data_IF_769775833645
#
_entry.id   IF_769775833645
#
_cell.length_a   1.000
_cell.length_b   1.000
_cell.length_c   1.000
_cell.angle_alpha   90.00
_cell.angle_beta   90.00
_cell.angle_gamma   90.00
#
_symmetry.space_group_name_H-M   'P 1'
#
loop_
_entity.id
_entity.type
_entity.pdbx_description
1 polymer ?
#
# COMPACT_ATOMS: atom_id res chain seq x y z
N UNK A 1 22.11 -5.46 -31.35
CA UNK A 1 21.80 -5.23 -29.29
C UNK A 1 20.90 -4.06 -29.61
N UNK A 2 19.77 -4.25 -28.95
CA UNK A 2 18.80 -3.59 -28.27
C UNK A 2 19.60 -2.59 -26.80
N UNK A 3 19.98 -1.43 -27.13
CA UNK A 3 20.25 -0.92 -26.15
C UNK A 3 19.18 -0.51 -25.02
N UNK A 4 19.50 -1.10 -23.46
CA UNK A 4 18.46 -0.74 -22.30
C UNK A 4 18.06 0.44 -22.39
N UNK A 5 17.13 0.78 -21.32
CA UNK A 5 15.99 2.00 -20.96
C UNK A 5 17.51 2.50 -20.68
N UNK A 6 16.99 3.86 -20.68
CA UNK A 6 17.25 4.52 -20.04
C UNK A 6 17.04 5.29 -18.84
N UNK A 7 17.94 4.95 -17.15
CA UNK A 7 17.14 5.07 -16.26
C UNK A 7 17.91 6.74 -15.08
N UNK A 8 16.73 7.08 -15.06
CA UNK A 8 17.09 8.72 -14.66
C UNK A 8 16.55 8.83 -12.96
N UNK A 9 17.44 8.80 -12.25
CA UNK A 9 17.06 8.89 -10.86
C UNK A 9 16.85 10.28 -10.75
N UNK A 10 15.93 10.98 -9.17
CA UNK A 10 15.74 11.86 -9.15
C UNK A 10 15.17 11.83 -7.39
N UNK A 11 15.73 12.70 -6.40
CA UNK A 11 14.90 12.23 -5.21
C UNK A 11 13.90 13.21 -4.94
N UNK A 12 13.13 12.76 -4.32
CA UNK A 12 11.35 13.57 -4.02
C UNK A 12 11.73 14.88 -3.65
N UNK A 13 11.02 15.91 -4.38
CA UNK A 13 11.35 17.50 -4.43
C UNK A 13 12.39 17.99 -4.89
N UNK A 14 13.18 16.93 -5.73
CA UNK A 14 14.17 16.99 -6.40
C UNK A 14 14.08 17.55 -7.80
N UNK A 15 15.24 18.32 -8.54
CA UNK A 15 15.08 18.56 -10.13
C UNK A 15 15.08 16.69 -10.82
N UNK A 16 14.84 16.66 -12.07
CA UNK A 16 14.66 14.91 -12.94
C UNK A 16 15.55 15.91 -13.77
N UNK A 17 16.57 15.46 -13.71
CA UNK A 17 17.56 15.78 -14.62
C UNK A 17 17.59 14.95 -15.71
N UNK A 18 16.77 15.15 -17.10
CA UNK A 18 16.74 14.03 -18.17
C UNK A 18 17.75 14.68 -18.85
N UNK A 19 18.48 13.44 -19.64
CA UNK A 19 19.33 13.86 -20.52
C UNK A 19 18.80 13.88 -22.21
N UNK A 20 19.31 14.69 -22.86
CA UNK A 20 19.45 15.59 -23.91
C UNK A 20 17.96 14.75 -24.83
N UNK A 21 18.20 13.02 -25.89
CA UNK A 21 17.67 13.13 -26.23
C UNK A 21 16.17 12.54 -25.46
N UNK A 22 15.84 12.73 -24.26
CA UNK A 22 14.57 13.13 -23.70
C UNK A 22 14.36 13.79 -23.22
N UNK A 23 15.23 15.13 -23.14
CA UNK A 23 14.68 16.65 -22.49
C UNK A 23 14.01 17.36 -23.17
N UNK A 24 12.13 16.85 -23.77
CA UNK A 24 11.92 17.42 -24.49
C UNK A 24 10.27 17.91 -23.98
N UNK A 25 9.56 18.50 -24.54
CA UNK A 25 7.89 19.26 -23.95
C UNK A 25 7.45 17.81 -24.04
N UNK A 26 7.48 17.01 -24.92
CA UNK A 26 6.11 15.72 -25.27
C UNK A 26 6.65 15.29 -24.00
N UNK A 27 8.26 14.92 -23.67
CA UNK A 27 8.31 13.58 -23.08
C UNK A 27 7.95 14.20 -21.87
N UNK A 28 8.22 14.85 -21.37
CA UNK A 28 7.87 15.95 -19.80
C UNK A 28 6.20 15.28 -19.62
N UNK A 29 5.29 16.00 -20.48
CA UNK A 29 3.79 15.77 -20.44
C UNK A 29 3.74 14.34 -20.33
N UNK A 30 4.28 13.33 -21.32
CA UNK A 30 4.33 12.18 -21.29
C UNK A 30 4.51 11.24 -19.74
N UNK A 31 5.59 11.91 -18.87
CA UNK A 31 5.71 11.34 -17.16
C UNK A 31 4.68 12.09 -16.35
N UNK A 32 4.47 13.02 -16.56
CA UNK A 32 3.28 13.89 -15.87
C UNK A 32 2.15 13.09 -16.23
N UNK A 33 1.38 12.57 -17.16
CA UNK A 33 0.13 11.97 -17.78
C UNK A 33 0.32 10.63 -17.44
N UNK A 34 1.12 10.07 -17.52
CA UNK A 34 1.54 8.57 -16.66
C UNK A 34 1.48 8.60 -15.45
N UNK A 35 2.10 10.14 -14.45
CA UNK A 35 2.05 10.03 -13.29
C UNK A 35 0.64 10.07 -12.62
N UNK A 36 -0.33 11.19 -13.53
CA UNK A 36 -1.53 11.65 -13.26
C UNK A 36 -2.62 10.40 -13.49
N UNK A 37 -2.55 9.24 -14.35
CA UNK A 37 -3.25 8.46 -14.70
C UNK A 37 -2.61 6.97 -13.23
N UNK A 38 -1.31 7.16 -13.19
CA UNK A 38 -1.62 6.62 -11.39
C UNK A 38 -2.53 7.24 -10.17
N UNK A 39 -2.74 8.13 -10.71
CA UNK A 39 -3.33 9.34 -9.56
C UNK A 39 -2.51 10.16 -8.58
N UNK A 40 -1.75 10.21 -8.95
CA UNK A 40 -0.28 11.13 -8.74
C UNK A 40 0.45 12.31 -9.34
N UNK A 41 0.28 13.23 -9.16
CA UNK A 41 0.48 14.55 -9.49
C UNK A 41 2.57 14.62 -8.97
N UNK A 42 2.80 13.50 -9.85
CA UNK A 42 4.19 13.41 -9.36
C UNK A 42 5.34 14.20 -9.81
N UNK A 43 5.08 14.98 -10.61
CA UNK A 43 6.00 15.42 -11.36
C UNK A 43 5.33 16.93 -11.81
N UNK A 44 6.14 18.28 -11.86
CA UNK A 44 6.17 19.76 -12.39
C UNK A 44 7.38 19.74 -13.25
N UNK A 45 6.29 20.65 -14.10
CA UNK A 45 7.66 21.24 -15.23
C UNK A 45 7.49 22.97 -14.68
N UNK A 46 8.42 23.32 -14.56
CA UNK A 46 9.25 24.57 -14.69
C UNK A 46 10.32 25.28 -15.33
N UNK A 47 9.45 25.53 -16.47
CA UNK A 47 10.27 26.39 -17.77
C UNK A 47 10.71 25.18 -18.72
N UNK A 48 11.93 24.78 -18.64
CA UNK A 48 12.92 23.46 -19.46
C UNK A 48 13.36 22.81 -17.96
N UNK A 49 12.68 23.03 -17.15
CA UNK A 49 12.90 22.12 -15.63
C UNK A 49 11.68 20.91 -15.51
N UNK A 50 11.99 19.90 -15.48
CA UNK A 50 11.22 18.74 -14.43
C UNK A 50 11.25 18.19 -12.97
N UNK A 51 10.38 18.64 -12.01
CA UNK A 51 10.70 18.39 -10.79
C UNK A 51 9.98 17.21 -10.49
N UNK A 52 10.67 16.54 -9.43
CA UNK A 52 9.38 15.26 -8.70
C UNK A 52 8.97 15.92 -7.63
N UNK A 53 7.72 15.66 -7.30
CA UNK A 53 7.07 17.03 -6.05
C UNK A 53 7.24 15.03 -4.86
N UNK A 54 6.17 15.07 -3.75
CA UNK A 54 6.26 14.23 -2.80
C UNK A 54 5.23 13.13 -3.17
N UNK A 55 6.21 11.73 -3.93
CA UNK A 55 5.85 10.72 -4.06
C UNK A 55 7.05 10.28 -4.46
N UNK A 56 7.28 8.60 -4.34
CA UNK A 56 8.30 7.87 -4.55
C UNK A 56 8.36 6.55 -5.86
N UNK A 57 8.54 6.12 -6.06
CA UNK A 57 8.17 5.21 -7.46
C UNK A 57 8.71 5.30 -8.31
N UNK A 58 8.69 5.04 -9.55
CA UNK A 58 9.05 4.79 -10.90
C UNK A 58 7.88 5.22 -12.00
N UNK A 59 8.29 5.73 -12.88
CA UNK A 59 7.34 6.11 -14.14
C UNK A 59 8.68 5.94 -15.27
N UNK A 60 7.63 4.78 -15.75
CA UNK A 60 8.70 4.12 -17.12
C UNK A 60 7.63 4.68 -18.49
N UNK A 61 8.32 4.78 -19.12
CA UNK A 61 7.68 5.24 -21.09
C UNK A 61 8.18 4.31 -21.74
N UNK A 62 8.48 3.01 -21.15
CA UNK A 62 9.27 1.94 -22.19
C UNK A 62 10.71 2.34 -22.49
N UNK A 63 11.30 3.33 -23.28
CA UNK A 63 12.76 3.75 -23.12
C UNK A 63 13.07 4.67 -22.24
N UNK A 64 12.70 5.06 -21.45
CA UNK A 64 13.34 6.07 -20.33
C UNK A 64 12.41 5.66 -19.24
N UNK A 65 13.43 6.08 -17.83
CA UNK A 65 12.47 5.29 -16.58
C UNK A 65 13.22 6.31 -15.79
N UNK A 66 12.19 6.68 -15.09
CA UNK A 66 12.58 7.81 -14.03
C UNK A 66 11.79 7.26 -12.27
N UNK A 67 13.10 6.78 -11.79
CA UNK A 67 12.70 6.45 -10.74
C UNK A 67 12.80 7.75 -9.38
N UNK A 68 12.05 7.68 -8.71
CA UNK A 68 11.86 9.02 -7.90
C UNK A 68 12.10 8.04 -6.13
N UNK A 69 13.04 8.71 -5.81
CA UNK A 69 13.66 8.05 -4.53
C UNK A 69 13.54 8.80 -3.09
N UNK A 70 13.47 8.16 -1.95
CA UNK A 70 13.34 9.10 -1.03
C UNK A 70 14.48 10.27 -0.41
N UNK A 71 14.02 11.00 0.13
CA UNK A 71 15.22 11.93 0.54
C UNK A 71 15.33 11.58 2.24
N UNK A 72 15.81 10.58 2.34
CA UNK A 72 16.17 10.07 3.82
C UNK A 72 17.22 10.49 5.12
N UNK A 73 18.55 10.77 3.78
CA UNK A 73 19.72 11.65 4.30
C UNK A 73 20.04 12.74 3.15
N UNK A 74 20.51 13.64 3.52
CA UNK A 74 20.86 14.75 2.65
C UNK A 74 22.45 14.24 1.78
N UNK A 75 22.85 13.56 2.03
CA UNK A 75 24.10 13.00 1.65
C UNK A 75 23.83 11.75 0.63
N UNK A 76 23.40 10.66 1.01
CA UNK A 76 23.46 9.58 0.84
C UNK A 76 23.61 9.18 -0.65
N UNK A 77 24.32 8.43 -1.39
CA UNK A 77 24.16 8.17 -2.61
C UNK A 77 22.81 7.90 -2.93
N UNK A 78 23.03 7.56 -4.43
CA UNK A 78 21.15 7.09 -5.17
C UNK A 78 20.81 5.37 -4.86
N UNK A 79 21.92 4.93 -4.73
CA UNK A 79 22.00 3.01 -4.33
C UNK A 79 21.11 3.01 -3.05
N UNK A 80 21.59 3.79 -1.85
CA UNK A 80 21.22 3.46 -0.51
C UNK A 80 19.65 4.12 -0.54
N UNK A 81 19.14 5.02 -1.22
CA UNK A 81 17.69 5.61 -1.25
C UNK A 81 17.36 4.20 -2.19
N UNK A 82 17.61 3.98 -3.06
CA UNK A 82 16.88 2.58 -3.35
C UNK A 82 16.47 1.83 -2.79
N UNK A 83 17.87 1.24 -1.95
CA UNK A 83 18.00 0.45 -0.61
C UNK A 83 16.72 0.63 0.17
N UNK A 84 16.53 1.68 0.75
CA UNK A 84 16.19 1.93 1.90
C UNK A 84 14.33 1.90 1.33
N UNK A 85 14.04 2.42 0.20
CA UNK A 85 12.65 2.35 -0.38
C UNK A 85 11.92 0.84 -0.62
N UNK A 86 12.81 -0.11 -1.30
CA UNK A 86 12.60 -1.46 -0.81
C UNK A 86 12.19 -1.74 0.29
N UNK A 87 13.12 -2.09 1.11
CA UNK A 87 13.25 -2.32 2.87
C UNK A 87 11.86 -1.68 3.00
N UNK A 88 11.38 -0.21 2.81
CA UNK A 88 10.48 0.71 3.60
C UNK A 88 8.99 -0.03 2.77
N UNK A 89 8.95 -0.73 1.12
CA UNK A 89 8.20 -1.23 0.85
C UNK A 89 7.76 -2.81 1.10
N UNK A 90 8.84 -3.60 2.09
CA UNK A 90 8.66 -4.70 2.37
C UNK A 90 8.52 -4.74 3.55
N UNK A 91 8.89 -4.07 4.25
CA UNK A 91 8.21 -3.26 6.18
C UNK A 91 7.18 -2.97 6.26
N UNK A 92 6.46 -2.50 5.07
CA UNK A 92 5.55 -1.36 5.54
C UNK A 92 4.25 -3.07 4.58
N UNK A 93 4.34 -4.07 4.22
CA UNK A 93 3.60 -5.21 3.92
C UNK A 93 3.27 -4.65 2.43
N UNK A 94 3.28 -4.03 1.72
CA UNK A 94 2.93 -3.92 0.45
C UNK A 94 3.90 -5.00 -0.33
N UNK A 95 5.03 -5.35 0.31
CA UNK A 95 5.68 -6.41 -0.68
C UNK A 95 5.90 -7.67 0.17
N UNK A 96 5.41 -7.80 0.90
CA UNK A 96 5.59 -9.13 1.96
C UNK A 96 6.74 -10.37 1.08
N UNK A 97 7.82 -10.58 1.72
CA UNK A 97 9.00 -11.57 1.19
C UNK A 97 10.18 -11.20 -0.27
N UNK A 98 9.94 -9.68 -0.38
CA UNK A 98 10.78 -8.81 -0.85
C UNK A 98 12.22 -9.55 -0.29
N UNK A 99 12.86 -9.86 0.97
CA UNK A 99 13.88 -9.83 1.07
C UNK A 99 14.54 -10.83 0.17
N UNK A 100 14.17 -12.14 -0.48
CA UNK A 100 14.72 -12.97 -1.08
C UNK A 100 14.93 -12.98 -2.33
N UNK A 101 14.49 -11.47 -2.97
CA UNK A 101 14.87 -11.33 -4.15
C UNK A 101 16.17 -10.62 -4.28
N UNK A 102 16.53 -9.67 -3.09
CA UNK A 102 17.82 -8.90 -3.03
C UNK A 102 19.13 -9.77 -3.19
N UNK A 103 18.67 -11.01 -2.09
CA UNK A 103 20.14 -11.96 -2.03
C UNK A 103 20.71 -12.46 -3.29
N UNK A 104 20.02 -12.39 -4.42
CA UNK A 104 20.34 -12.41 -5.79
C UNK A 104 20.61 -11.50 -6.82
N UNK A 105 20.41 -10.52 -6.42
CA UNK A 105 20.85 -9.33 -7.33
C UNK A 105 21.55 -8.32 -6.60
N UNK A 106 22.79 -7.79 -7.42
CA UNK A 106 23.64 -6.88 -7.04
C UNK A 106 22.83 -5.39 -6.70
N UNK A 107 23.25 -4.36 -5.86
CA UNK A 107 22.52 -3.40 -5.88
C UNK A 107 22.65 -2.63 -7.31
N UNK A 108 21.71 -1.73 -7.54
CA UNK A 108 21.69 -0.99 -8.61
C UNK A 108 21.65 -1.50 -10.05
N UNK A 109 21.74 -2.85 -10.29
CA UNK A 109 21.00 -3.61 -11.48
C UNK A 109 19.67 -3.39 -11.90
N UNK A 110 18.64 -3.60 -10.79
CA UNK A 110 17.21 -3.84 -11.01
C UNK A 110 16.48 -2.67 -10.45
N UNK A 111 15.27 -2.17 -11.38
CA UNK A 111 14.83 -1.32 -11.21
C UNK A 111 13.71 -1.41 -10.33
N UNK A 112 13.02 -0.41 -9.29
CA UNK A 112 11.96 -0.54 -8.27
C UNK A 112 10.58 -1.49 -9.25
N UNK A 113 10.18 -0.89 -10.31
CA UNK A 113 9.18 -1.94 -11.13
C UNK A 113 9.49 -3.30 -11.48
N UNK A 114 10.77 -3.74 -12.13
CA UNK A 114 11.18 -4.99 -11.93
C UNK A 114 11.51 -5.65 -10.55
N UNK A 115 11.92 -5.27 -9.78
CA UNK A 115 11.68 -5.59 -7.82
C UNK A 115 9.83 -6.23 -7.48
N UNK A 116 9.11 -5.36 -7.93
CA UNK A 116 7.77 -5.48 -8.02
C UNK A 116 6.94 -6.68 -8.22
N UNK A 117 7.70 -6.92 -9.76
CA UNK A 117 7.03 -7.38 -10.80
C UNK A 117 7.40 -8.74 -10.31
N UNK A 118 8.67 -8.82 -10.07
CA UNK A 118 9.25 -10.12 -9.73
C UNK A 118 9.01 -10.59 -8.48
N UNK A 119 8.30 -9.97 -7.96
CA UNK A 119 7.81 -10.66 -6.24
C UNK A 119 6.44 -10.92 -6.62
N UNK A 120 5.71 -9.98 -7.37
CA UNK A 120 4.57 -10.63 -7.55
C UNK A 120 4.18 -11.97 -8.39
N UNK A 121 5.05 -12.12 -9.27
CA UNK A 121 4.58 -13.80 -9.59
C UNK A 121 5.46 -14.88 -8.08
N UNK A 122 6.65 -14.19 -7.85
CA UNK A 122 7.11 -15.19 -6.75
C UNK A 122 6.13 -15.99 -5.49
N UNK A 123 5.27 -14.58 -5.15
CA UNK A 123 4.34 -14.13 -4.13
C UNK A 123 3.17 -15.23 -4.67
N UNK A 124 2.76 -15.03 -5.82
CA UNK A 124 1.60 -15.49 -6.76
C UNK A 124 1.60 -17.30 -6.73
N UNK A 125 3.41 -17.57 -7.01
CA UNK A 125 3.86 -18.88 -6.92
C UNK A 125 3.80 -19.64 -5.63
N UNK A 126 4.45 -19.16 -4.40
CA UNK A 126 4.28 -19.25 -3.26
C UNK A 126 2.29 -19.48 -2.45
N UNK A 127 1.82 -18.98 -3.36
CA UNK A 127 0.20 -18.87 -2.75
C UNK A 127 -0.92 -20.19 -3.65
N UNK A 128 -0.13 -20.43 -4.72
CA UNK A 128 -0.57 -21.41 -5.70
C UNK A 128 0.13 -22.73 -4.96
N UNK A 129 1.18 -23.45 -4.57
CA UNK A 129 1.66 -24.45 -3.26
C UNK A 129 0.66 -24.50 -2.90
N UNK A 130 0.07 -23.96 -1.88
CA UNK A 130 -1.31 -23.71 -1.10
C UNK A 130 -2.55 -23.62 -1.45
N UNK A 131 -2.66 -23.89 -2.72
CA UNK A 131 -4.18 -24.18 -3.75
C UNK A 131 -4.41 -23.29 -4.22
N UNK A 132 -5.75 -22.62 -5.92
CA UNK A 132 -5.64 -21.83 -6.10
C UNK A 132 -7.19 -21.75 -4.59
N UNK A 133 -7.44 -20.30 -4.87
CA UNK A 133 -8.91 -19.62 -4.08
C UNK A 133 -9.30 -20.92 -4.35
N UNK A 134 -10.81 -21.44 -3.79
CA UNK A 134 -11.72 -21.98 -3.74
C UNK A 134 -13.01 -21.28 -3.56
N UNK A 135 -14.01 -21.28 -4.45
CA UNK A 135 -15.05 -20.36 -3.97
C UNK A 135 -16.26 -21.17 -4.71
N UNK A 136 -17.56 -21.06 -3.33
CA UNK A 136 -18.69 -21.29 -3.76
C UNK A 136 -19.56 -20.73 -4.72
N UNK A 137 -19.84 -20.79 -5.57
CA UNK A 137 -20.25 -19.98 -6.95
C UNK A 137 -21.98 -20.23 -7.06
N UNK A 138 -22.21 -20.01 -7.11
CA UNK A 138 -24.37 -20.38 -7.36
C UNK A 138 -24.21 -20.34 -9.06
N UNK A 139 -24.63 -21.45 -9.45
CA UNK A 139 -24.68 -21.69 -10.95
C UNK A 139 -26.17 -22.16 -11.22
N UNK A 140 -26.90 -21.88 -12.20
CA UNK A 140 -27.63 -22.43 -12.59
C UNK A 140 -27.40 -23.08 -14.07
N UNK A 141 -27.71 -24.40 -14.31
CA UNK A 141 -27.37 -25.35 -15.49
C UNK A 141 -28.39 -26.43 -15.54
N UNK A 142 -28.01 -26.55 -16.62
CA UNK A 142 -28.89 -27.77 -17.13
C UNK A 142 -28.06 -29.26 -16.82
N UNK A 143 -28.84 -30.08 -16.07
CA UNK A 143 -27.71 -31.58 -15.96
C UNK A 143 -28.77 -32.61 -16.09
N UNK A 144 -27.89 -33.92 -16.32
CA UNK A 144 -28.86 -35.34 -16.12
C UNK A 144 -28.35 -35.87 -14.81
N UNK A 145 -28.30 -34.97 -13.90
CA UNK A 145 -28.14 -35.98 -12.46
C UNK A 145 -28.25 -34.85 -11.36
N UNK A 146 -29.35 -35.15 -10.36
CA UNK A 146 -29.73 -34.06 -9.48
C UNK A 146 -28.56 -33.40 -8.64
N UNK A 147 -27.94 -32.17 -9.08
CA UNK A 147 -26.81 -31.55 -7.78
C UNK A 147 -27.29 -30.29 -7.59
N UNK A 148 -27.46 -30.28 -5.60
CA UNK A 148 -28.27 -29.38 -5.02
C UNK A 148 -29.60 -29.43 -5.55
N UNK A 149 -30.10 -27.45 -5.80
CA UNK A 149 -31.74 -27.76 -5.63
C UNK A 149 -32.50 -28.03 -7.46
N UNK A 150 -33.26 -28.11 -7.61
CA UNK A 150 -34.43 -28.36 -9.05
C UNK A 150 -35.12 -27.14 -8.61
N UNK A 151 -34.62 -26.53 -10.10
CA UNK A 151 -35.76 -24.83 -10.07
C UNK A 151 -37.15 -25.64 -10.72
N UNK A 152 -37.91 -25.93 -9.97
CA UNK A 152 -39.21 -26.67 -10.13
C UNK A 152 -39.78 -25.45 -11.42
N UNK A 153 -39.67 -23.96 -11.30
CA UNK A 153 -40.25 -23.65 -12.49
C UNK A 153 -39.77 -23.77 -13.82
N UNK A 154 -38.87 -24.41 -14.25
CA UNK A 154 -38.23 -24.53 -15.41
C UNK A 154 -39.02 -25.79 -15.89
N UNK A 155 -39.52 -27.16 -14.99
CA UNK A 155 -39.61 -27.98 -15.22
C UNK A 155 -41.44 -28.03 -15.51
N UNK A 156 -42.15 -27.31 -14.98
CA UNK A 156 -43.39 -26.78 -15.67
C UNK A 156 -43.57 -26.57 -16.98
N UNK A 157 -42.50 -26.05 -17.55
CA UNK A 157 -42.10 -25.39 -18.98
C UNK A 157 -41.59 -26.01 -20.23
N UNK A 158 -41.81 -27.42 -19.52
CA UNK A 158 -40.53 -28.42 -20.38
C UNK A 158 -40.96 -28.79 -21.76
N UNK A 159 -40.72 -29.24 -22.61
CA UNK A 159 -40.81 -29.67 -23.69
C UNK A 159 -40.71 -31.06 -23.54
N UNK A 160 -42.13 -32.15 -23.98
CA UNK A 160 -41.68 -33.49 -24.44
C UNK A 160 -40.44 -33.58 -25.07
N UNK A 161 -39.75 -34.73 -24.69
CA UNK A 161 -39.01 -35.22 -24.91
C UNK A 161 -37.58 -35.37 -24.36
N UNK A 162 -37.58 -34.60 -23.46
CA UNK A 162 -36.64 -33.43 -22.59
C UNK A 162 -37.12 -34.46 -21.39
N UNK A 163 -36.80 -35.27 -20.61
CA UNK A 163 -37.08 -35.78 -19.41
C UNK A 163 -35.98 -35.71 -18.60
N UNK A 164 -34.34 -35.90 -19.01
CA UNK A 164 -33.56 -36.38 -18.51
C UNK A 164 -32.92 -34.87 -18.43
N UNK A 165 -32.87 -33.39 -18.35
CA UNK A 165 -32.62 -32.29 -18.47
C UNK A 165 -32.95 -31.59 -17.08
N UNK A 166 -32.77 -32.00 -15.91
CA UNK A 166 -33.21 -31.26 -14.88
C UNK A 166 -31.95 -29.73 -14.73
N UNK A 167 -33.10 -28.59 -14.62
CA UNK A 167 -32.44 -26.93 -14.36
C UNK A 167 -32.11 -27.00 -12.81
N UNK A 168 -30.87 -27.19 -12.39
CA UNK A 168 -30.56 -27.39 -11.09
C UNK A 168 -29.63 -25.84 -10.48
N UNK A 169 -29.72 -25.35 -9.81
CA UNK A 169 -29.31 -24.28 -8.54
C UNK A 169 -28.50 -24.81 -7.66
N UNK A 170 -27.03 -24.88 -8.29
CA UNK A 170 -25.97 -25.43 -6.96
C UNK A 170 -25.11 -24.69 -6.35
N UNK A 171 -24.02 -24.61 -5.43
CA UNK A 171 -23.03 -23.84 -5.65
C UNK A 171 -21.87 -24.70 -5.63
N UNK A 172 -20.96 -25.15 -6.77
CA UNK A 172 -19.95 -25.89 -6.50
C UNK A 172 -18.61 -25.23 -5.61
N UNK A 173 -18.19 -25.61 -4.87
CA UNK A 173 -16.94 -25.29 -4.91
C UNK A 173 -15.86 -25.36 -6.05
N UNK A 174 -15.41 -24.16 -6.83
CA UNK A 174 -14.68 -24.19 -7.77
C UNK A 174 -13.71 -22.59 -8.00
N UNK A 175 -12.65 -23.35 -8.22
CA UNK A 175 -11.13 -22.56 -8.98
C UNK A 175 -11.34 -21.71 -9.51
N UNK A 176 -12.40 -21.70 -10.63
CA UNK A 176 -12.63 -20.59 -11.52
C UNK A 176 -13.63 -19.55 -11.05
N UNK A 177 -13.05 -18.29 -10.45
CA UNK A 177 -13.49 -17.33 -9.64
C UNK A 177 -13.43 -16.44 -9.58
N UNK A 178 -13.68 -15.26 -9.24
CA UNK A 178 -13.35 -13.66 -9.74
C UNK A 178 -12.27 -13.53 -9.06
N UNK A 179 -11.65 -13.85 -7.47
CA UNK A 179 -10.32 -14.23 -7.21
C UNK A 179 -9.21 -14.76 -8.05
N UNK A 180 -9.18 -15.54 -8.76
CA UNK A 180 -8.27 -16.29 -9.46
C UNK A 180 -8.56 -15.82 -10.60
N UNK A 181 -9.55 -15.29 -11.32
CA UNK A 181 -9.54 -14.72 -12.38
C UNK A 181 -8.46 -13.41 -12.50
N UNK A 182 -9.25 -12.21 -11.20
CA UNK A 182 -8.26 -11.11 -11.21
C UNK A 182 -6.61 -11.61 -10.76
N UNK A 183 -6.56 -12.75 -9.97
CA UNK A 183 -5.03 -12.96 -10.19
C UNK A 183 -4.19 -13.48 -11.49
N UNK A 184 -4.90 -14.40 -12.26
CA UNK A 184 -4.61 -14.45 -13.70
C UNK A 184 -4.37 -13.74 -14.40
N UNK A 185 -5.12 -13.05 -14.78
CA UNK A 185 -5.10 -10.93 -14.77
C UNK A 185 -3.62 -10.42 -14.47
N UNK A 186 -3.29 -10.12 -13.17
CA UNK A 186 -2.16 -9.67 -12.89
C UNK A 186 -0.95 -10.66 -13.05
N UNK A 187 -1.08 -11.83 -13.08
CA UNK A 187 0.01 -12.24 -13.50
C UNK A 187 0.61 -12.10 -15.34
N UNK A 188 -0.57 -12.18 -15.43
CA UNK A 188 -0.77 -12.04 -17.40
C UNK A 188 0.18 -10.67 -17.67
N UNK A 189 -0.24 -9.42 -16.84
CA UNK A 189 0.21 -8.21 -16.75
C UNK A 189 1.25 -8.27 -16.54
N UNK A 190 2.09 -9.30 -15.55
CA UNK A 190 3.64 -8.90 -14.90
C UNK A 190 4.18 -9.23 -16.55
N UNK A 191 4.12 -11.10 -17.03
CA UNK A 191 4.62 -11.29 -18.34
C UNK A 191 4.79 -10.23 -19.08
N UNK A 192 3.72 -9.35 -19.28
CA UNK A 192 3.96 -8.20 -20.35
C UNK A 192 4.97 -7.02 -20.33
N UNK A 193 4.51 -6.67 -19.25
CA UNK A 193 5.78 -5.43 -18.56
C UNK A 193 7.15 -6.15 -18.11
N UNK A 194 7.29 -6.88 -17.50
CA UNK A 194 8.84 -7.09 -17.26
C UNK A 194 10.02 -7.40 -18.46
N UNK A 195 11.03 -6.37 -18.20
CA UNK A 195 12.45 -6.98 -18.77
C UNK A 195 12.47 -8.14 -18.77
N UNK A 196 12.85 -8.88 -17.68
CA UNK A 196 13.22 -9.98 -16.56
C UNK A 196 13.31 -11.43 -17.53
N UNK A 197 13.69 -11.86 -18.40
CA UNK A 197 13.60 -13.13 -18.59
C UNK A 197 12.79 -14.33 -17.65
N UNK A 198 13.54 -14.24 -16.26
CA UNK A 198 13.24 -15.04 -15.49
C UNK A 198 11.66 -14.88 -14.56
N UNK A 199 11.65 -13.69 -14.73
CA UNK A 199 9.94 -13.37 -13.90
C UNK A 199 9.02 -14.04 -15.56
N UNK A 200 9.57 -12.81 -16.28
CA UNK A 200 8.99 -13.67 -17.84
C UNK A 200 8.11 -15.44 -17.64
N UNK A 201 9.67 -16.04 -17.54
CA UNK A 201 9.38 -17.57 -18.02
C UNK A 201 8.31 -18.05 -16.21
N UNK A 202 8.47 -17.72 -15.73
CA UNK A 202 7.85 -17.92 -14.32
C UNK A 202 6.49 -17.25 -14.47
N UNK A 203 6.31 -15.96 -15.04
CA UNK A 203 4.98 -15.62 -15.02
C UNK A 203 3.90 -16.42 -16.00
N UNK A 204 4.53 -17.32 -17.36
CA UNK A 204 3.97 -17.97 -17.95
C UNK A 204 3.58 -19.51 -17.62
N UNK A 205 4.72 -20.21 -16.61
CA UNK A 205 4.38 -20.81 -16.02
C UNK A 205 2.96 -21.34 -15.28
N UNK A 206 3.09 -20.41 -14.35
CA UNK A 206 2.15 -19.81 -13.91
C UNK A 206 0.29 -19.80 -14.27
N UNK A 207 0.51 -18.94 -15.13
CA UNK A 207 -0.70 -18.52 -16.84
C UNK A 207 -1.33 -20.03 -17.05
N UNK A 208 -0.33 -21.02 -17.15
CA UNK A 208 -0.08 -22.39 -18.42
C UNK A 208 -1.18 -23.00 -16.58
N UNK A 209 -0.52 -23.09 -15.41
CA UNK A 209 -0.97 -23.57 -14.35
C UNK A 209 -2.32 -23.77 -14.26
N UNK A 210 -2.87 -22.16 -14.56
CA UNK A 210 -3.96 -21.25 -14.47
C UNK A 210 -5.01 -21.55 -15.68
N UNK A 211 -4.66 -22.21 -17.07
CA UNK A 211 -5.86 -22.36 -18.23
C UNK A 211 -7.82 -22.49 -18.19
N UNK A 212 -7.34 -23.41 -16.86
CA UNK A 212 -8.89 -23.92 -16.49
C UNK A 212 -9.40 -22.49 -16.18
N UNK A 213 -9.06 -21.52 -15.00
CA UNK A 213 -9.33 -20.19 -15.11
C UNK A 213 -9.86 -20.06 -16.15
N UNK A 214 -11.24 -19.03 -16.19
CA UNK A 214 -11.83 -18.36 -16.85
C UNK A 214 -11.13 -16.81 -17.24
N UNK A 215 -10.23 -16.20 -18.23
CA UNK A 215 -10.09 -14.54 -18.34
C UNK A 215 -10.92 -13.74 -18.06
N UNK A 216 -10.72 -12.62 -17.16
CA UNK A 216 -11.60 -11.68 -17.33
C UNK A 216 -10.42 -10.21 -17.41
N UNK A 217 -11.14 -9.50 -17.85
CA UNK A 217 -10.18 -8.08 -17.47
C UNK A 217 -10.93 -7.29 -16.59
N UNK A 218 -10.46 -7.24 -15.08
CA UNK A 218 -11.30 -7.17 -14.28
C UNK A 218 -11.39 -5.17 -14.14
N UNK A 219 -12.24 -4.34 -13.61
CA UNK A 219 -11.79 -2.98 -13.11
C UNK A 219 -11.84 -2.69 -12.00
N UNK A 220 -11.37 -1.15 -11.48
CA UNK A 220 -10.99 -1.28 -10.37
C UNK A 220 -12.58 -1.63 -9.32
N UNK A 221 -13.50 -1.38 -9.96
CA UNK A 221 -14.71 -1.89 -9.02
C UNK A 221 -14.89 -2.97 -8.77
N UNK A 222 -14.30 -4.11 -9.09
CA UNK A 222 -14.41 -5.33 -9.43
C UNK A 222 -13.23 -5.94 -7.85
N UNK A 223 -12.58 -5.34 -7.95
CA UNK A 223 -11.40 -5.76 -6.59
C UNK A 223 -12.16 -4.77 -5.53
N UNK A 224 -12.92 -4.05 -5.51
CA UNK A 224 -13.30 -3.04 -4.56
C UNK A 224 -14.43 -4.11 -4.08
N UNK A 225 -15.06 -4.87 -4.86
CA UNK A 225 -16.10 -5.40 -4.43
C UNK A 225 -15.91 -6.71 -3.71
N UNK A 226 -14.49 -6.93 -3.79
CA UNK A 226 -14.04 -8.66 -3.00
C UNK A 226 -13.63 -8.50 -1.99
N UNK A 227 -14.79 -9.21 -0.86
CA UNK A 227 -14.26 -9.45 0.01
C UNK A 227 -13.41 -10.96 0.32
N UNK A 228 -12.61 -10.68 0.81
CA UNK A 228 -12.10 -11.71 1.33
C UNK A 228 -12.43 -12.30 2.32
N UNK A 229 -12.20 -13.48 2.99
CA UNK A 229 -12.37 -14.34 3.40
C UNK A 229 -11.16 -14.74 4.64
N UNK A 230 -11.00 -15.02 5.71
CA UNK A 230 -9.65 -14.83 6.63
C UNK A 230 -8.76 -15.59 6.05
N UNK A 231 -9.11 -17.11 5.68
CA UNK A 231 -8.51 -17.79 4.83
C UNK A 231 -7.62 -17.53 3.21
N UNK A 232 -8.69 -16.50 2.64
CA UNK A 232 -7.80 -16.05 1.38
C UNK A 232 -6.65 -14.43 1.71
N UNK A 233 -6.71 -14.54 3.32
CA UNK A 233 -5.43 -12.83 3.57
C UNK A 233 -4.35 -13.28 2.98
N UNK A 234 -3.99 -13.84 2.47
CA UNK A 234 -2.41 -14.28 1.56
C UNK A 234 -2.22 -13.62 0.23
N UNK A 235 -3.79 -13.83 -0.37
CA UNK A 235 -4.26 -13.31 -1.60
C UNK A 235 -4.12 -11.81 -1.88
N UNK A 236 -4.50 -10.99 -0.58
CA UNK A 236 -4.32 -9.28 -0.59
C UNK A 236 -3.03 -8.59 -1.07
N UNK A 237 -2.02 -8.73 -0.83
CA UNK A 237 -1.00 -8.02 -1.32
C UNK A 237 -1.25 -8.27 -2.85
N UNK A 238 -1.33 -9.21 -3.76
CA UNK A 238 -1.30 -9.52 -5.17
C UNK A 238 -2.83 -8.42 -5.34
N UNK A 239 -3.82 -8.70 -4.80
CA UNK A 239 -5.25 -7.36 -5.39
C UNK A 239 -4.57 -6.06 -4.93
N UNK A 240 -4.16 -5.69 -3.87
CA UNK A 240 -3.53 -4.54 -3.74
C UNK A 240 -2.57 -3.82 -5.17
N UNK A 241 -1.68 -4.96 -5.45
CA UNK A 241 -0.97 -4.70 -6.85
C UNK A 241 -1.88 -4.51 -8.00
N UNK A 242 -2.60 -5.25 -8.14
CA UNK A 242 -4.04 -5.17 -9.27
C UNK A 242 -4.96 -4.28 -9.38
N UNK A 243 -5.32 -3.89 -8.43
CA UNK A 243 -5.57 -2.38 -7.93
C UNK A 243 -4.60 -1.69 -8.94
N UNK A 244 -3.81 -1.09 -8.11
CA UNK A 244 -2.60 -0.39 -8.17
C UNK A 244 -2.24 -0.31 -9.82
N UNK A 245 -2.09 -1.95 -10.46
CA UNK A 245 -1.55 -1.53 -12.04
C UNK A 245 -3.01 -1.38 -12.93
N UNK A 246 -4.58 -1.73 -12.42
CA UNK A 246 -5.61 -0.79 -13.23
C UNK A 246 -6.14 0.26 -13.27
N UNK A 247 -5.41 1.15 -12.22
CA UNK A 247 -5.43 2.44 -12.35
C UNK A 247 -4.35 3.21 -13.49
N UNK A 248 -3.46 2.28 -13.68
CA UNK A 248 -2.31 2.96 -14.90
C UNK A 248 -2.98 2.61 -16.65
N UNK A 249 -4.47 1.49 -16.28
CA UNK A 249 -4.85 1.05 -17.83
C UNK A 249 -6.12 2.17 -18.11
N UNK A 250 -5.11 2.81 -18.75
CA UNK A 250 -5.98 4.01 -19.63
C UNK A 250 -5.69 3.90 -21.14
N UNK A 251 -6.23 3.73 -22.18
CA UNK A 251 -6.17 3.42 -23.90
C UNK A 251 -5.24 4.87 -24.03
N UNK A 252 -4.00 5.14 -24.48
CA UNK A 252 -3.29 5.98 -24.84
C UNK A 252 -3.93 6.56 -26.52
N UNK A 253 -4.94 7.90 -26.40
CA UNK A 253 -5.72 8.08 -27.11
C UNK A 253 -4.91 8.41 -28.56
N UNK A 254 -3.25 8.72 -28.19
CA UNK A 254 -2.46 9.36 -29.46
C UNK A 254 -1.46 8.16 -29.72
N UNK A 255 -1.40 6.88 -29.66
CA UNK A 255 -0.77 5.95 -30.30
C UNK A 255 -1.17 4.55 -29.86
N UNK A 256 -1.86 4.07 -31.22
CA UNK A 256 -1.83 2.45 -31.36
C UNK A 256 -0.26 2.25 -31.67
N UNK A 257 0.67 1.70 -30.42
CA UNK A 257 1.82 0.49 -30.57
C UNK A 257 3.08 1.51 -29.91
N UNK A 258 3.01 1.52 -28.72
CA UNK A 258 4.96 1.31 -28.38
C UNK A 258 4.59 1.57 -26.93
N UNK A 259 4.59 0.31 -26.51
CA UNK A 259 4.43 0.50 -24.55
C UNK A 259 3.77 1.29 -23.95
N UNK A 260 2.75 0.69 -23.16
CA UNK A 260 2.14 1.54 -22.34
C UNK A 260 2.45 2.12 -20.87
N UNK A 261 2.49 3.48 -20.38
CA UNK A 261 3.43 4.12 -19.77
C UNK A 261 2.91 3.35 -18.22
N UNK A 262 4.45 2.89 -17.61
CA UNK A 262 3.75 2.27 -16.23
C UNK A 262 4.00 3.25 -15.05
N UNK A 263 3.25 3.55 -14.31
CA UNK A 263 3.97 4.35 -13.34
C UNK A 263 3.33 3.47 -11.86
N UNK A 264 4.29 3.01 -11.13
CA UNK A 264 4.34 2.51 -9.71
C UNK A 264 4.59 3.51 -8.43
N UNK A 265 4.28 4.43 -7.99
CA UNK A 265 4.36 5.67 -7.28
C UNK A 265 3.18 5.38 -5.95
N UNK A 266 4.35 5.96 -4.83
CA UNK A 266 3.73 6.16 -3.74
C UNK A 266 3.45 7.40 -2.61
N UNK A 267 2.68 7.33 -1.75
CA UNK A 267 3.22 8.84 -1.23
C UNK A 267 3.85 8.41 -0.06
N UNK A 268 5.02 9.13 0.74
CA UNK A 268 5.90 9.05 1.27
C UNK A 268 5.41 8.80 3.19
N UNK A 269 3.79 9.37 3.16
CA UNK A 269 3.24 9.70 4.01
C UNK A 269 2.54 8.11 4.32
N UNK A 270 1.46 7.77 3.28
CA UNK A 270 0.82 6.66 3.39
C UNK A 270 1.90 5.32 3.44
N UNK A 271 3.48 5.44 3.53
CA UNK A 271 4.38 4.24 3.62
C UNK A 271 4.91 4.19 5.06
N UNK A 272 4.96 5.86 5.61
CA UNK A 272 5.64 5.91 6.77
C UNK A 272 4.52 5.42 7.70
N UNK A 273 2.74 5.90 7.39
CA UNK A 273 1.82 5.18 8.30
C UNK A 273 1.51 4.16 8.24
N UNK A 274 1.78 3.49 6.81
CA UNK A 274 1.80 1.67 7.21
C UNK A 274 3.10 1.40 8.03
N UNK A 275 4.19 1.38 8.05
CA UNK A 275 5.15 0.86 8.64
C UNK A 275 4.75 0.79 10.36
N UNK A 276 4.60 1.98 10.85
CA UNK A 276 3.76 2.37 12.08
C UNK A 276 2.90 1.82 12.22
N UNK A 277 1.62 1.71 11.57
CA UNK A 277 0.60 1.12 11.72
C UNK A 277 1.23 -0.91 12.21
N UNK A 278 2.15 -1.30 10.94
CA UNK A 278 2.21 -2.30 11.43
C UNK A 278 3.41 -2.63 12.53
N UNK A 279 4.37 -1.92 12.79
CA UNK A 279 4.85 -1.75 14.42
C UNK A 279 3.83 -1.81 15.77
N UNK A 280 2.87 -0.99 15.43
CA UNK A 280 2.10 -0.49 16.98
C UNK A 280 0.93 -1.81 16.71
N UNK A 281 0.45 -2.57 15.53
CA UNK A 281 -0.36 -3.74 15.77
C UNK A 281 0.39 -5.25 16.41
N UNK A 282 1.90 -5.10 15.77
CA UNK A 282 2.59 -6.46 16.30
C UNK A 282 3.30 -6.13 17.52
N UNK A 283 3.35 -4.57 18.17
CA UNK A 283 4.27 -4.81 19.42
C UNK A 283 2.85 -4.56 20.18
N UNK A 284 2.05 -3.38 20.85
CA UNK A 284 1.27 -3.19 21.93
C UNK A 284 0.41 -4.09 22.52
N UNK A 285 -0.20 -5.30 21.77
CA UNK A 285 -0.96 -6.49 22.56
C UNK A 285 -0.66 -6.50 23.64
N UNK A 286 1.39 -6.87 23.71
CA UNK A 286 1.96 -7.57 25.23
C UNK A 286 1.92 -6.09 26.02
N UNK A 287 1.42 -4.63 25.47
CA UNK A 287 1.01 -3.65 26.91
C UNK A 287 -0.66 -3.51 27.22
N UNK A 288 -1.59 -4.38 26.91
CA UNK A 288 -2.77 -4.18 26.67
C UNK A 288 -3.82 -3.67 25.94
N UNK A 289 -2.69 -2.85 24.86
CA UNK A 289 -3.28 -1.89 23.74
C UNK A 289 -3.29 -2.27 22.67
N UNK A 290 -4.53 -1.77 21.51
CA UNK A 290 -4.32 -2.03 20.72
C UNK A 290 -4.77 -0.76 19.43
N UNK A 291 -4.77 -0.72 18.21
CA UNK A 291 -5.50 -0.01 17.00
C UNK A 291 -7.00 -0.17 17.14
N UNK A 292 -7.61 0.71 17.28
CA UNK A 292 -9.09 1.62 16.93
C UNK A 292 -9.29 1.78 15.64
N UNK A 293 -11.05 1.21 15.23
CA UNK A 293 -11.14 1.69 14.04
C UNK A 293 -11.71 3.15 14.31
N UNK A 294 -11.67 3.99 13.32
CA UNK A 294 -11.79 5.33 13.12
C UNK A 294 -13.69 5.20 12.80
N UNK A 295 -14.40 5.93 13.36
CA UNK A 295 -15.79 5.35 13.63
C UNK A 295 -16.57 7.58 13.97
N UNK A 296 -16.10 7.88 13.62
CA UNK A 296 -16.53 9.49 13.92
C UNK A 296 -16.31 10.69 12.64
N UNK A 297 -18.05 11.05 12.59
CA UNK A 297 -17.85 12.18 11.85
C UNK A 297 -18.56 13.32 12.65
N UNK A 298 -17.18 14.55 12.14
CA UNK A 298 -17.05 15.57 12.11
C UNK A 298 -18.95 16.71 12.83
N UNK A 299 -19.21 16.48 11.76
CA UNK A 299 -20.66 17.30 11.87
C UNK A 299 -21.94 16.41 11.89
N UNK A 300 -23.23 17.08 12.33
CA UNK A 300 -24.20 16.66 12.58
C UNK A 300 -24.90 17.38 11.74
N UNK A 301 -26.07 17.14 10.83
CA UNK A 301 -26.90 17.77 10.00
C UNK A 301 -28.47 16.66 10.17
N UNK A 302 -29.32 17.44 10.08
CA UNK A 302 -30.51 17.12 10.11
C UNK A 302 -30.78 15.56 8.67
N UNK A 303 -30.51 15.99 8.12
CA UNK A 303 -30.25 14.58 7.11
C UNK A 303 -29.10 13.59 7.05
N UNK A 304 -28.15 13.48 8.51
CA UNK A 304 -27.22 12.83 9.00
C UNK A 304 -26.20 13.64 8.90
N UNK A 305 -24.67 12.33 9.52
CA UNK A 305 -23.45 12.81 9.78
C UNK A 305 -22.87 12.91 8.81
N UNK A 306 -22.04 13.75 9.02
CA UNK A 306 -21.31 14.44 7.68
C UNK A 306 -19.89 14.42 8.37
N UNK A 307 -18.70 14.54 7.23
CA UNK A 307 -17.50 14.96 7.36
C UNK A 307 -16.47 13.85 8.38
N UNK A 308 -16.23 12.17 7.66
CA UNK A 308 -15.80 11.37 8.60
C UNK A 308 -14.30 12.25 9.24
N UNK A 309 -14.28 12.15 10.55
CA UNK A 309 -12.81 12.30 11.28
C UNK A 309 -11.95 10.83 11.03
N UNK A 310 -10.65 11.11 10.45
CA UNK A 310 -9.81 10.23 10.08
C UNK A 310 -8.12 10.42 10.87
N UNK A 311 -8.33 9.83 11.89
CA UNK A 311 -7.26 10.38 12.37
C UNK A 311 -6.00 9.00 12.18
N UNK A 312 -4.67 9.08 11.57
CA UNK A 312 -4.16 7.86 11.45
C UNK A 312 -4.01 6.88 12.34
N UNK A 313 -3.87 7.17 13.66
CA UNK A 313 -4.07 5.76 14.81
C UNK A 313 -4.94 5.96 15.77
N UNK A 314 -5.95 5.58 16.36
CA UNK A 314 -6.35 5.45 17.31
C UNK A 314 -5.59 4.22 18.34
N UNK A 315 -5.97 4.85 19.51
CA UNK A 315 -5.60 3.73 20.37
C UNK A 315 -6.42 3.77 21.78
N UNK A 316 -6.36 2.12 21.98
CA UNK A 316 -7.26 1.76 23.28
C UNK A 316 -6.89 0.78 23.95
N UNK A 317 -7.31 0.46 24.91
CA UNK A 317 -7.70 -1.31 25.57
C UNK A 317 -7.91 -1.90 24.38
N UNK A 318 -7.22 -3.23 24.84
CA UNK A 318 -7.76 -4.41 23.79
C UNK A 318 -9.17 -4.53 23.73
N UNK A 319 -10.01 -4.85 25.04
CA UNK A 319 -11.13 -4.47 25.00
C UNK A 319 -11.60 -2.78 25.53
N UNK A 320 -12.57 -2.15 24.86
CA UNK A 320 -12.52 -0.71 24.77
C UNK A 320 -12.44 0.47 24.37
N UNK A 321 -13.16 1.19 24.19
CA UNK A 321 -13.30 2.34 23.10
C UNK A 321 -11.74 3.48 23.29
N UNK A 322 -11.47 4.30 22.20
CA UNK A 322 -10.31 5.18 22.22
C UNK A 322 -10.12 5.61 22.94
N UNK A 323 -8.26 5.78 23.76
CA UNK A 323 -8.50 6.79 24.62
C UNK A 323 -6.94 7.90 24.15
N UNK A 324 -6.28 7.68 22.92
CA UNK A 324 -5.46 8.05 22.82
C UNK A 324 -5.95 8.52 21.05
N UNK A 325 -5.27 9.33 20.22
CA UNK A 325 -5.17 9.45 18.84
C UNK A 325 -3.37 9.89 18.72
N UNK A 326 -3.57 9.66 17.67
CA UNK A 326 -2.13 9.74 16.77
C UNK A 326 -2.39 9.94 15.37
N UNK A 327 -1.63 10.99 14.69
CA UNK A 327 -1.08 10.88 13.30
C UNK A 327 0.30 11.13 12.97
N UNK A 328 0.32 10.17 11.92
CA UNK A 328 1.93 10.44 11.52
C UNK A 328 2.51 12.03 10.36
N UNK A 329 2.93 12.34 10.33
CA UNK A 329 3.02 13.43 10.02
C UNK A 329 4.48 12.91 8.85
N UNK A 330 4.75 13.32 7.38
CA UNK A 330 6.43 13.01 6.97
C UNK A 330 6.74 14.05 6.83
N UNK A 331 7.05 14.64 7.69
CA UNK A 331 8.08 16.32 7.94
C UNK A 331 9.07 16.00 8.86
N UNK A 332 10.27 16.83 8.34
CA UNK A 332 11.13 16.84 9.98
C UNK A 332 10.91 17.81 10.69
N UNK A 333 9.95 16.96 11.66
CA UNK A 333 9.24 18.15 13.15
C UNK A 333 9.93 18.42 14.07
N UNK A 334 11.15 17.17 14.47
CA UNK A 334 11.66 17.67 15.31
C UNK A 334 13.66 17.96 15.65
N UNK A 335 14.34 17.86 14.30
CA UNK A 335 15.63 17.86 13.86
C UNK A 335 15.51 18.56 12.35
N UNK A 336 14.99 19.41 12.19
CA UNK A 336 14.67 20.20 11.09
C UNK A 336 15.96 21.16 11.02
N UNK A 337 16.37 21.80 9.98
CA UNK A 337 17.17 23.15 10.25
C UNK A 337 16.32 24.09 11.03
N UNK A 338 15.51 24.56 11.30
CA UNK A 338 14.81 25.25 12.41
C UNK A 338 14.26 24.81 13.72
N UNK A 339 14.75 23.69 13.63
CA UNK A 339 14.84 22.98 15.42
C UNK A 339 13.59 22.40 15.25
N UNK A 340 12.65 22.59 16.06
CA UNK A 340 11.09 22.74 16.07
C UNK A 340 9.98 23.42 15.32
N UNK A 341 9.66 22.10 14.39
CA UNK A 341 8.85 23.26 13.46
C UNK A 341 7.03 22.39 12.96
N UNK A 342 6.13 22.52 14.19
CA UNK A 342 4.92 21.66 13.90
C UNK A 342 4.11 22.64 13.46
N UNK A 343 2.90 22.91 12.41
CA UNK A 343 2.74 23.54 12.15
C UNK A 343 1.14 23.53 12.33
N UNK A 344 0.39 25.41 12.33
CA UNK A 344 -0.50 25.71 13.10
C UNK A 344 -1.67 24.77 12.22
N UNK A 345 -1.83 24.51 11.49
CA UNK A 345 -2.82 22.89 10.73
C UNK A 345 -3.07 21.94 11.45
N UNK A 346 -1.18 21.51 11.50
CA UNK A 346 -1.18 19.95 12.22
C UNK A 346 -1.56 20.01 13.83
N UNK A 347 -1.34 21.30 14.45
CA UNK A 347 -2.08 21.40 15.69
C UNK A 347 -3.60 21.59 15.85
N UNK A 348 -4.14 22.26 14.81
CA UNK A 348 -5.18 22.29 14.96
C UNK A 348 -6.24 20.86 14.87
N UNK A 349 -5.68 20.48 13.57
CA UNK A 349 -6.42 18.92 13.41
C UNK A 349 -5.85 18.27 14.72
N UNK A 350 -5.11 18.03 15.68
CA UNK A 350 -5.09 17.27 16.04
C UNK A 350 -5.84 17.84 17.93
N UNK A 351 -5.80 18.54 18.08
CA UNK A 351 -7.01 19.04 19.24
C UNK A 351 -8.54 18.98 18.52
N UNK A 352 -8.80 19.20 17.40
CA UNK A 352 -10.17 18.55 16.96
C UNK A 352 -10.14 16.88 17.01
N UNK A 353 -8.83 16.21 16.62
CA UNK A 353 -8.86 14.82 17.18
C UNK A 353 -9.38 14.62 18.77
N UNK A 354 -8.48 15.22 19.29
CA UNK A 354 -8.66 15.09 20.70
C UNK A 354 -10.00 15.34 21.08
N UNK A 355 -10.65 16.49 20.72
CA UNK A 355 -11.98 16.85 21.34
C UNK A 355 -12.75 15.99 20.75
N UNK A 356 -13.03 15.74 19.57
CA UNK A 356 -14.17 14.67 19.05
C UNK A 356 -13.80 12.89 19.50
N UNK A 357 -12.57 12.42 20.08
CA UNK A 357 -12.53 11.59 20.73
C UNK A 357 -12.40 11.68 22.27
N UNK A 358 -12.67 12.69 22.96
CA UNK A 358 -12.63 12.94 24.48
C UNK A 358 -11.50 12.18 24.96
N UNK A 359 -10.16 11.86 23.98
CA UNK A 359 -8.78 11.37 24.43
C UNK A 359 -7.99 12.31 25.28
N UNK A 360 -7.32 12.10 25.87
CA UNK A 360 -6.59 12.59 26.78
C UNK A 360 -5.00 12.70 26.21
N UNK A 361 -4.92 11.98 25.70
CA UNK A 361 -3.49 11.92 24.88
C UNK A 361 -3.54 11.99 22.95
N UNK A 362 -2.46 12.74 22.95
CA UNK A 362 -1.97 13.12 21.67
C UNK A 362 -0.70 12.71 21.17
N UNK A 363 -0.49 11.81 19.91
CA UNK A 363 0.71 11.53 19.51
C UNK A 363 0.51 11.98 17.86
N UNK A 364 1.96 12.59 17.84
CA UNK A 364 2.63 12.93 16.82
C UNK A 364 3.98 12.18 16.30
N UNK A 365 3.34 11.14 15.40
CA UNK A 365 4.91 10.20 14.68
C UNK A 365 5.55 11.15 13.74
N UNK A 366 6.81 11.24 13.78
CA UNK A 366 7.46 11.93 12.06
C UNK A 366 8.57 11.80 12.06
N UNK A 367 9.21 11.37 11.18
CA UNK A 367 10.81 11.03 10.87
C UNK A 367 11.81 11.93 11.57
N UNK A 368 12.74 11.12 12.00
CA UNK A 368 14.33 11.60 12.05
C UNK A 368 15.20 11.15 11.07
N UNK A 369 16.04 12.48 10.65
CA UNK A 369 17.10 12.16 9.76
C UNK A 369 18.70 10.94 10.03
N UNK A 370 18.74 11.19 11.41
CA UNK A 370 19.22 10.90 12.14
C UNK A 370 18.87 9.51 13.21
N UNK A 371 19.55 8.83 13.93
CA UNK A 371 19.26 7.95 14.93
C UNK A 371 19.40 8.43 16.42
N UNK A 372 18.62 9.15 17.31
CA UNK A 372 18.69 9.48 18.36
C UNK A 372 20.29 8.66 19.32
N UNK A 373 20.91 9.15 20.06
CA UNK A 373 22.33 8.54 20.48
C UNK A 373 22.66 6.85 21.31
N UNK A 374 20.95 6.69 21.61
CA UNK A 374 20.93 5.19 21.89
C UNK A 374 20.14 4.41 21.30
N UNK A 375 19.69 5.00 20.37
CA UNK A 375 18.72 4.45 19.18
C UNK A 375 17.24 4.90 19.87
N UNK A 376 16.86 5.73 20.41
CA UNK A 376 16.15 5.94 21.25
C UNK A 376 14.92 6.74 20.27
N UNK A 377 13.89 7.02 20.62
CA UNK A 377 12.79 7.98 19.84
C UNK A 377 13.32 9.62 20.85
N UNK A 378 13.33 10.10 19.47
CA UNK A 378 13.06 12.01 20.30
C UNK A 378 11.65 12.30 20.36
N UNK A 379 11.80 12.92 21.91
CA UNK A 379 10.17 13.50 22.16
C UNK A 379 10.19 14.36 22.93
N UNK A 380 9.16 15.54 22.32
CA UNK A 380 8.69 16.67 22.83
C UNK A 380 7.55 16.51 23.56
N UNK A 381 7.08 16.74 24.40
CA UNK A 381 5.84 16.64 25.46
C UNK A 381 5.26 18.36 25.30
N UNK A 382 4.00 18.53 25.60
CA UNK A 382 3.31 19.42 25.27
C UNK A 382 1.95 19.30 26.26
N UNK A 383 1.36 20.69 26.49
CA UNK A 383 0.03 20.89 26.94
C UNK A 383 -0.75 21.17 26.33
N UNK A 384 -2.00 20.81 26.23
CA UNK A 384 -3.09 21.34 25.02
C UNK A 384 -3.99 22.16 25.91
N UNK A 385 -4.09 23.30 26.01
CA UNK A 385 -4.42 24.32 26.71
C UNK A 385 -6.20 24.19 26.58
N UNK A 386 -6.85 24.02 27.79
CA UNK A 386 -8.48 24.32 27.36
C UNK A 386 -9.07 22.81 27.06
N UNK A 387 -8.15 21.34 26.89
CA UNK A 387 -8.34 20.44 26.48
C UNK A 387 -8.29 19.58 28.12
N UNK A 388 -7.32 20.07 28.42
CA UNK A 388 -6.62 18.93 29.94
C UNK A 388 -6.17 17.68 28.80
N UNK A 389 -5.87 17.91 28.07
CA UNK A 389 -5.04 16.68 27.55
C UNK A 389 -3.48 17.02 26.98
N UNK A 390 -2.76 16.27 27.20
CA UNK A 390 -1.31 15.84 27.03
C UNK A 390 -1.04 15.47 24.89
N UNK A 391 0.14 16.34 24.33
CA UNK A 391 0.53 16.20 23.14
C UNK A 391 2.12 15.82 23.49
N UNK A 392 2.20 14.64 22.49
CA UNK A 392 3.71 13.98 22.27
C UNK A 392 4.08 13.83 21.00
N UNK A 393 5.38 15.01 20.64
CA UNK A 393 5.59 14.47 19.55
C UNK A 393 6.80 13.78 19.51
N UNK A 394 6.96 12.91 18.77
CA UNK A 394 7.44 11.59 18.85
C UNK A 394 8.04 11.50 17.16
N UNK A 395 9.66 11.63 16.84
CA UNK A 395 10.19 11.54 16.20
C UNK A 395 11.16 9.61 16.36
N UNK A 396 11.29 9.45 15.18
CA UNK A 396 11.12 8.25 14.89
C UNK A 396 12.52 7.51 13.96
N UNK A 397 13.28 6.96 13.87
CA UNK A 397 14.74 6.60 13.24
C UNK A 397 14.13 5.94 12.29
N UNK A 398 13.38 6.07 10.96
CA UNK A 398 12.86 5.18 9.92
C UNK A 398 14.21 3.71 9.69
N UNK A 399 14.65 4.18 9.08
CA UNK A 399 16.13 2.93 8.71
C UNK A 399 16.38 2.13 10.24
N UNK A 400 16.30 2.67 11.65
CA UNK A 400 16.42 1.57 12.36
C UNK A 400 14.67 0.71 12.32
N UNK A 401 13.79 1.83 12.54
CA UNK A 401 12.60 0.79 12.61
C UNK A 401 12.28 -0.41 11.50
N UNK A 402 12.87 -0.43 10.30
CA UNK A 402 12.49 -1.48 9.26
C UNK A 402 13.76 -2.25 9.23
N UNK A 403 14.82 -2.35 10.01
CA UNK A 403 15.92 -3.10 9.96
C UNK A 403 14.88 -4.15 10.79
N UNK A 404 15.46 -5.56 9.62
CA UNK A 404 15.01 -7.26 10.43
C UNK A 404 16.07 -7.12 11.56
N UNK A 405 17.35 -6.66 12.03
CA UNK A 405 17.86 -7.83 12.82
C UNK A 405 17.50 -7.49 14.60
N UNK A 406 18.33 -7.59 15.17
CA UNK A 406 18.12 -7.33 17.05
C UNK A 406 17.61 -6.01 16.74
N UNK A 407 18.69 -4.99 16.36
CA UNK A 407 18.77 -3.44 16.72
C UNK A 407 17.37 -3.12 16.04
N UNK A 408 16.82 -3.27 15.09
CA UNK A 408 15.41 -3.11 14.52
C UNK A 408 14.09 -3.27 15.88
N UNK A 409 14.77 -4.81 16.20
CA UNK A 409 13.32 -5.30 17.03
C UNK A 409 13.24 -4.53 18.48
N UNK A 410 14.66 -4.33 18.84
CA UNK A 410 14.92 -3.48 19.88
C UNK A 410 13.72 -2.06 20.00
N UNK A 411 14.45 -1.10 18.76
CA UNK A 411 14.00 0.22 18.63
C UNK A 411 12.15 -0.21 18.69
N UNK A 412 11.94 -1.14 18.06
CA UNK A 412 10.67 -1.00 17.49
C UNK A 412 9.38 -1.41 19.32
N UNK A 413 10.07 -2.33 20.07
CA UNK A 413 9.52 -2.64 21.54
C UNK A 413 9.80 -1.23 22.25
N UNK A 414 11.02 -0.22 22.12
CA UNK A 414 11.01 0.68 22.92
C UNK A 414 10.48 1.96 22.09
N UNK A 415 9.85 1.89 21.32
CA UNK A 415 8.69 3.01 20.55
C UNK A 415 7.50 2.28 21.12
N UNK A 416 6.85 1.11 21.27
CA UNK A 416 5.71 0.19 21.73
C UNK A 416 5.60 0.48 23.17
N UNK A 417 6.47 0.63 24.13
CA UNK A 417 6.76 0.47 25.52
C UNK A 417 6.42 2.20 25.74
N UNK A 418 7.20 3.14 25.23
CA UNK A 418 6.90 4.48 25.04
C UNK A 418 5.62 4.89 24.82
N UNK A 419 4.72 4.75 23.63
CA UNK A 419 3.31 5.12 23.61
C UNK A 419 2.37 3.98 24.52
N UNK A 420 2.99 3.04 24.89
CA UNK A 420 1.70 2.32 26.16
C UNK A 420 2.02 3.33 27.30
N UNK A 421 3.56 4.13 27.40
CA UNK A 421 3.50 4.08 28.92
C UNK A 421 2.86 5.52 28.89
N UNK A 422 2.89 6.83 27.75
CA UNK A 422 2.34 7.89 27.57
C UNK A 422 0.55 7.74 27.29
N UNK A 423 -0.17 6.99 27.21
CA UNK A 423 -1.01 6.48 26.87
C UNK A 423 -1.69 6.02 28.41
N UNK A 424 -1.07 5.08 29.37
CA UNK A 424 -1.89 4.69 30.54
C UNK A 424 -1.33 6.08 31.72
N UNK A 425 -0.37 6.55 31.84
CA UNK A 425 -0.29 8.13 32.50
C UNK A 425 -1.02 8.89 32.82
N UNK A 426 -2.12 9.04 31.69
CA UNK A 426 -3.09 9.59 31.18
C UNK A 426 -4.44 9.22 31.59
N UNK A 427 -4.78 7.72 31.74
CA UNK A 427 -5.50 7.01 31.98
C UNK A 427 -5.80 6.73 33.32
N UNK A 428 -5.10 6.94 34.20
CA UNK A 428 -5.11 6.88 35.82
C UNK A 428 -6.01 7.31 36.17
N UNK A 429 -6.86 6.98 37.12
CA UNK A 429 -7.87 8.17 37.98
C UNK A 429 -7.00 8.92 38.61
N UNK A 430 -7.49 10.16 39.04
CA UNK A 430 -7.22 11.24 39.95
C UNK A 430 -7.65 10.09 41.09
N UNK A 431 -7.10 9.30 42.06
CA UNK A 431 -7.59 8.65 43.42
C UNK A 431 -7.91 9.68 44.43
N UNK A 432 -9.03 10.41 44.65
CA UNK A 432 -9.55 10.95 45.87
C UNK A 432 -9.37 9.98 46.98
#
# INVERSE_FOLDING_TARGET
MRRGPTIVRALEYGRVALPDPWNTAAVRERLEQAALRGGFKAFETRGRQLYARGVVGVVDLGGLIVEILPKTHDDNPPGEASIFLSDLLRFGGLLDRLAVLRAKTAPGELTIVEIILAWAVREAAANLREGLPRRYQVREEVSSAVRGRIEMRHLARRAPGKDFELYVRHAPLSEDNPLSGIIKWLIAQVSVRTRQAPTRRMARSLLHEMDHVRWVTPQRGDIARLVLQPTEARWKPLLELADMLLRQVSPDPGRAGAHDAVAVLFTLHDLFERVLRRIFRDGLGAHGLGLKRPGHMLLEHASGRMMPLRPDFLFGPLKGGPSAVGDAKWKRILDGADGFALSESDAYQLTTYLATHQAKTGLVFCPLARPAEDGSIMVRDFTVSGLGASLYVTGVHLPTLIDAGPSGQAARLNLCTHIAARITANVAPLAA
#
